data_IF_489735545063
#
_entry.id   IF_489735545063
#
_cell.length_a   1.000
_cell.length_b   1.000
_cell.length_c   1.000
_cell.angle_alpha   90.00
_cell.angle_beta   90.00
_cell.angle_gamma   90.00
#
_symmetry.space_group_name_H-M   'P 1'
#
loop_
_entity.id
_entity.type
_entity.pdbx_description
1 polymer ?
#
# COMPACT_ATOMS: atom_id res chain seq x y z
N UNK A 1 12.78 6.34 27.98
CA UNK A 1 13.11 7.51 27.00
C UNK A 1 13.05 8.36 27.73
N UNK A 2 11.70 9.27 28.27
CA UNK A 2 11.36 10.42 29.35
C UNK A 2 11.90 10.50 30.60
N UNK A 3 12.02 9.68 31.03
CA UNK A 3 12.73 9.62 32.12
C UNK A 3 14.66 9.33 32.51
N UNK A 4 14.86 9.36 30.99
CA UNK A 4 17.00 9.30 31.06
C UNK A 4 16.86 10.40 29.83
N UNK A 5 15.92 11.08 29.71
CA UNK A 5 16.05 12.48 28.61
C UNK A 5 14.83 13.45 29.14
N UNK A 6 14.51 13.78 30.17
CA UNK A 6 13.37 14.46 30.56
C UNK A 6 13.42 15.82 29.74
N UNK A 7 13.99 16.27 29.17
CA UNK A 7 14.04 17.48 28.39
C UNK A 7 14.27 17.37 26.85
N UNK A 8 14.06 16.48 26.03
CA UNK A 8 14.11 15.82 24.97
C UNK A 8 12.95 16.34 24.24
N UNK A 9 13.06 16.92 23.01
CA UNK A 9 12.15 17.68 22.09
C UNK A 9 11.08 16.32 21.10
N UNK A 10 10.05 16.74 21.15
CA UNK A 10 9.04 15.91 21.04
C UNK A 10 9.30 15.41 19.10
N UNK A 11 10.01 15.85 18.41
CA UNK A 11 10.16 15.12 16.88
C UNK A 11 11.13 14.31 17.79
N UNK A 12 12.64 14.54 18.12
CA UNK A 12 13.52 13.09 18.59
C UNK A 12 12.93 12.09 19.43
N UNK A 13 11.59 12.37 20.57
CA UNK A 13 10.87 11.27 20.93
C UNK A 13 10.12 10.44 19.81
N UNK A 14 9.35 10.98 19.20
CA UNK A 14 8.62 10.32 18.06
C UNK A 14 10.05 9.32 17.28
N UNK A 15 10.96 9.83 16.89
CA UNK A 15 11.85 9.27 16.00
C UNK A 15 12.38 8.03 16.77
N UNK A 16 13.00 8.12 18.25
CA UNK A 16 13.56 7.12 19.09
C UNK A 16 12.37 6.51 19.48
N UNK A 17 11.09 6.45 19.55
CA UNK A 17 9.66 5.90 19.70
C UNK A 17 10.25 4.72 18.36
N UNK A 18 9.66 5.42 17.39
CA UNK A 18 9.81 4.67 15.76
C UNK A 18 10.69 3.78 15.90
N UNK A 19 11.87 4.14 16.55
CA UNK A 19 13.27 3.54 16.09
C UNK A 19 13.14 2.26 16.67
N UNK A 20 12.17 2.45 18.34
CA UNK A 20 12.89 1.40 19.20
C UNK A 20 11.24 -0.01 19.18
N UNK A 21 10.33 0.71 18.54
CA UNK A 21 9.72 -0.33 18.39
C UNK A 21 10.12 -1.49 16.80
N UNK A 22 10.48 -0.35 15.92
CA UNK A 22 11.15 -1.03 14.53
C UNK A 22 12.13 -2.02 15.44
N UNK A 23 13.36 -1.59 16.28
CA UNK A 23 14.36 -2.45 16.39
C UNK A 23 13.78 -3.81 17.14
N UNK A 24 12.65 -3.55 17.73
CA UNK A 24 12.23 -5.09 19.03
C UNK A 24 11.43 -6.03 17.70
N UNK A 25 10.53 -4.92 17.07
CA UNK A 25 10.01 -6.26 15.59
C UNK A 25 10.70 -7.00 15.00
N UNK A 26 12.21 -6.54 14.50
CA UNK A 26 13.28 -6.80 14.04
C UNK A 26 14.02 -7.96 14.86
N UNK A 27 14.32 -7.94 15.79
CA UNK A 27 14.75 -8.41 16.51
C UNK A 27 13.91 -9.77 17.22
N UNK A 28 12.46 -9.74 17.01
CA UNK A 28 11.68 -10.92 17.40
C UNK A 28 11.23 -11.41 16.48
N UNK A 29 11.46 -11.00 15.11
CA UNK A 29 11.12 -11.83 13.75
C UNK A 29 12.06 -12.76 13.28
N UNK A 30 13.24 -11.99 13.17
CA UNK A 30 14.55 -12.76 13.50
C UNK A 30 14.79 -13.94 14.36
N UNK A 31 14.35 -14.11 15.28
CA UNK A 31 14.29 -14.98 16.32
C UNK A 31 13.86 -15.92 16.43
N UNK A 32 12.17 -15.64 15.97
CA UNK A 32 11.30 -16.30 15.36
C UNK A 32 11.20 -17.34 14.85
N UNK A 33 11.88 -16.58 13.63
CA UNK A 33 12.28 -17.34 12.12
C UNK A 33 13.24 -18.26 12.20
N UNK A 34 14.23 -18.11 12.70
CA UNK A 34 15.38 -19.03 13.40
C UNK A 34 14.80 -20.15 14.22
N UNK A 35 14.08 -19.61 15.27
CA UNK A 35 13.12 -21.00 16.33
C UNK A 35 12.31 -21.80 15.14
N UNK A 36 11.76 -21.39 14.03
CA UNK A 36 10.70 -21.99 13.38
C UNK A 36 11.22 -23.20 12.49
N UNK A 37 12.43 -22.68 11.92
CA UNK A 37 13.36 -23.24 10.82
C UNK A 37 14.10 -24.55 11.30
N UNK A 38 14.70 -24.25 12.97
CA UNK A 38 15.14 -25.25 13.57
C UNK A 38 14.04 -26.30 14.47
N UNK A 39 12.71 -26.04 14.50
CA UNK A 39 11.58 -27.02 14.98
C UNK A 39 11.14 -27.66 13.54
N UNK A 40 11.54 -26.60 12.26
CA UNK A 40 10.96 -27.67 11.04
C UNK A 40 11.67 -28.28 10.16
N UNK A 41 13.39 -28.19 11.30
CA UNK A 41 14.46 -29.19 10.20
C UNK A 41 14.71 -28.71 8.74
N UNK A 42 14.27 -27.81 8.22
CA UNK A 42 14.26 -27.35 6.76
C UNK A 42 16.01 -26.82 6.89
N UNK A 43 16.80 -27.66 5.44
CA UNK A 43 17.86 -27.16 4.91
C UNK A 43 18.02 -27.04 4.02
N UNK A 44 16.96 -26.56 3.15
CA UNK A 44 16.77 -25.84 1.62
C UNK A 44 15.93 -24.89 1.11
N UNK A 45 15.73 -24.03 0.59
CA UNK A 45 14.61 -23.49 0.18
C UNK A 45 13.50 -23.95 -0.35
N UNK A 46 13.66 -25.26 -0.98
CA UNK A 46 12.89 -26.19 -1.57
C UNK A 46 11.71 -26.97 -0.56
N UNK A 47 12.28 -27.31 0.98
CA UNK A 47 11.53 -27.35 2.01
C UNK A 47 10.78 -26.49 2.62
N UNK A 48 11.52 -25.65 2.68
CA UNK A 48 10.98 -24.07 2.83
C UNK A 48 9.05 -23.85 1.95
N UNK A 49 9.05 -24.16 0.98
CA UNK A 49 8.01 -24.32 0.09
C UNK A 49 6.71 -25.22 0.39
N UNK A 50 7.66 -26.25 0.56
CA UNK A 50 6.63 -27.67 0.83
C UNK A 50 6.14 -27.37 2.31
N UNK A 51 6.79 -26.71 3.47
CA UNK A 51 6.28 -26.61 4.84
C UNK A 51 5.39 -26.83 5.19
N UNK A 52 4.22 -25.97 4.17
CA UNK A 52 2.67 -25.93 4.52
C UNK A 52 2.38 -24.53 5.10
N UNK A 53 3.15 -23.99 5.96
CA UNK A 53 2.99 -22.84 6.82
C UNK A 53 4.23 -21.87 6.39
N UNK A 54 3.50 -20.54 6.44
CA UNK A 54 4.64 -19.30 6.60
C UNK A 54 6.63 -19.33 7.58
N UNK A 55 7.15 -19.70 7.28
CA UNK A 55 8.48 -19.40 8.31
C UNK A 55 8.95 -18.60 8.55
N UNK A 56 8.90 -17.56 8.00
CA UNK A 56 8.79 -16.18 8.38
C UNK A 56 7.70 -15.49 8.97
N UNK A 57 7.99 -15.14 10.55
CA UNK A 57 6.66 -14.51 11.08
C UNK A 57 7.07 -13.96 12.51
N UNK A 58 6.06 -13.05 13.01
CA UNK A 58 6.19 -12.87 14.72
C UNK A 58 5.93 -14.14 15.31
N UNK A 59 6.58 -13.93 16.48
CA UNK A 59 6.46 -14.86 17.27
C UNK A 59 4.76 -14.58 18.18
N UNK A 60 3.67 -15.37 18.43
CA UNK A 60 2.38 -15.33 19.06
C UNK A 60 2.20 -13.59 19.91
N UNK A 61 3.18 -13.72 20.70
CA UNK A 61 3.19 -12.47 21.95
C UNK A 61 3.33 -11.40 20.94
N UNK A 62 4.59 -10.86 19.95
CA UNK A 62 4.66 -9.86 19.28
C UNK A 62 3.78 -9.69 18.07
N UNK A 63 2.74 -10.93 17.37
CA UNK A 63 1.80 -10.63 16.04
C UNK A 63 0.64 -9.67 17.32
N UNK A 64 0.44 -10.78 18.70
CA UNK A 64 -0.70 -9.80 19.41
C UNK A 64 -0.62 -8.37 19.76
N UNK A 65 0.86 -7.93 20.04
CA UNK A 65 1.25 -6.87 20.23
C UNK A 65 1.12 -5.55 18.54
N UNK A 66 1.33 -6.38 17.43
CA UNK A 66 1.36 -5.70 16.37
C UNK A 66 -0.19 -5.67 16.18
N UNK A 67 -0.87 -6.77 16.64
CA UNK A 67 -2.44 -6.23 15.97
C UNK A 67 -2.98 -4.95 16.84
N UNK A 68 -2.47 -5.18 18.32
CA UNK A 68 -3.26 -3.90 19.12
C UNK A 68 -2.36 -2.77 18.63
N UNK A 69 -1.17 -2.50 17.66
CA UNK A 69 -0.75 -1.54 17.33
C UNK A 69 -1.93 -0.98 16.25
N UNK A 70 -2.00 -1.65 15.28
CA UNK A 70 -2.89 -2.17 13.91
C UNK A 70 -4.45 -1.24 14.42
N UNK A 71 -4.68 -2.17 15.57
CA UNK A 71 -6.60 -1.44 15.71
C UNK A 71 -6.35 -0.24 16.26
N UNK A 72 -5.17 0.47 17.01
CA UNK A 72 -4.87 1.60 17.41
C UNK A 72 -4.78 2.66 16.26
N UNK A 73 -4.49 2.32 15.35
CA UNK A 73 -3.31 3.28 14.33
C UNK A 73 -4.94 3.25 13.53
N UNK A 74 -5.60 1.92 12.86
CA UNK A 74 -7.31 2.15 12.51
C UNK A 74 -7.79 2.85 12.66
N UNK A 75 -8.07 3.02 13.96
CA UNK A 75 -9.07 4.29 14.62
C UNK A 75 -8.28 5.40 14.42
N UNK A 76 -7.17 5.98 14.98
CA UNK A 76 -7.08 7.03 15.12
C UNK A 76 -6.14 7.84 13.67
N UNK A 77 -5.79 6.93 12.67
CA UNK A 77 -5.01 7.59 11.70
C UNK A 77 -5.76 7.02 10.22
N UNK A 78 -5.97 5.89 10.44
CA UNK A 78 -6.37 5.57 8.86
C UNK A 78 -8.17 5.75 8.29
N UNK A 79 -8.72 5.88 10.08
CA UNK A 79 -10.22 6.62 10.09
C UNK A 79 -10.41 7.78 10.43
N UNK A 80 -9.00 8.53 10.42
CA UNK A 80 -9.40 9.73 10.45
C UNK A 80 -10.37 10.57 9.41
N UNK A 81 -11.48 12.00 9.66
CA UNK A 81 -12.18 12.43 8.98
C UNK A 81 -11.31 13.21 7.69
N UNK A 82 -10.20 13.55 8.11
CA UNK A 82 -9.84 14.23 6.84
C UNK A 82 -9.10 13.03 5.94
N UNK A 83 -8.42 12.32 6.67
CA UNK A 83 -8.07 10.37 5.62
C UNK A 83 -9.08 10.37 4.88
N UNK A 84 -10.53 10.12 5.46
CA UNK A 84 -11.78 9.45 4.59
C UNK A 84 -12.00 10.24 3.52
N UNK A 85 -12.24 11.21 3.57
CA UNK A 85 -12.19 12.65 2.70
C UNK A 85 -11.43 12.40 1.83
N UNK A 86 -10.04 12.35 1.92
CA UNK A 86 -9.21 12.20 0.63
C UNK A 86 -9.20 11.28 0.14
N UNK A 87 -9.28 9.67 0.87
CA UNK A 87 -9.47 8.77 0.13
C UNK A 87 -11.14 8.74 -1.04
N UNK A 88 -12.34 9.25 -0.30
CA UNK A 88 -13.14 9.49 -0.88
C UNK A 88 -13.00 10.29 -2.24
N UNK A 89 -12.23 11.49 -2.29
CA UNK A 89 -12.04 12.08 -3.41
C UNK A 89 -10.92 11.13 -4.15
N UNK A 90 -9.83 10.34 -3.96
CA UNK A 90 -9.16 9.53 -4.79
C UNK A 90 -9.79 8.55 -5.33
N UNK A 91 -10.67 7.76 -4.67
CA UNK A 91 -11.53 6.80 -5.26
C UNK A 91 -12.45 7.29 -6.42
N UNK A 92 -12.70 8.43 -6.62
CA UNK A 92 -13.51 9.26 -7.62
C UNK A 92 -12.81 9.49 -8.70
N UNK A 93 -11.70 9.77 -8.50
CA UNK A 93 -10.55 10.17 -9.65
C UNK A 93 -10.56 8.93 -10.48
N UNK A 94 -10.11 8.02 -9.42
CA UNK A 94 -9.83 6.44 -10.32
C UNK A 94 -10.97 6.01 -11.06
N UNK A 95 -12.26 6.26 -10.41
CA UNK A 95 -13.53 5.45 -10.91
C UNK A 95 -13.43 6.22 -12.00
N UNK A 96 -13.71 7.50 -12.26
CA UNK A 96 -13.81 8.59 -13.12
C UNK A 96 -12.73 8.56 -14.58
N UNK A 97 -11.18 8.04 -13.93
CA UNK A 97 -10.70 7.76 -15.14
C UNK A 97 -10.67 6.14 -15.76
N UNK A 98 -10.95 5.46 -14.92
CA UNK A 98 -11.18 4.03 -15.39
C UNK A 98 -12.69 4.27 -16.42
N UNK A 99 -13.67 4.53 -15.88
CA UNK A 99 -14.50 5.16 -17.08
C UNK A 99 -14.50 5.54 -18.45
N UNK A 100 -13.74 6.23 -18.47
CA UNK A 100 -12.91 7.40 -19.48
C UNK A 100 -12.19 6.60 -20.69
N UNK A 101 -11.08 6.00 -19.71
CA UNK A 101 -10.19 5.05 -20.81
C UNK A 101 -11.36 3.97 -20.98
N UNK A 102 -11.87 3.46 -20.17
CA UNK A 102 -12.44 2.21 -20.46
C UNK A 102 -14.12 2.65 -21.89
N UNK A 103 -14.49 3.61 -21.81
CA UNK A 103 -15.18 3.99 -23.29
C UNK A 103 -14.47 4.52 -24.07
N UNK A 104 -13.30 5.30 -24.26
CA UNK A 104 -12.56 5.64 -25.18
C UNK A 104 -11.37 5.14 -25.02
N UNK A 105 -10.55 3.98 -25.99
CA UNK A 105 -9.28 3.48 -26.34
C UNK A 105 -8.46 4.82 -26.92
N UNK A 106 -8.85 5.73 -27.34
CA UNK A 106 -8.66 6.59 -27.92
C UNK A 106 -7.53 7.98 -27.03
N UNK A 107 -8.09 7.97 -25.64
CA UNK A 107 -7.69 8.68 -24.92
C UNK A 107 -6.04 8.06 -24.10
N UNK A 108 -5.90 6.73 -23.88
CA UNK A 108 -4.80 6.16 -24.00
C UNK A 108 -3.76 6.09 -24.60
N UNK A 109 -2.36 6.42 -23.71
CA UNK A 109 -1.31 7.04 -24.60
C UNK A 109 -0.91 5.76 -25.77
N UNK A 110 -0.32 6.01 -27.11
CA UNK A 110 0.19 5.15 -27.49
C UNK A 110 0.51 3.86 -27.85
N UNK A 111 1.41 3.85 -26.74
CA UNK A 111 2.45 2.72 -26.73
C UNK A 111 1.25 1.78 -25.92
N UNK A 112 0.13 2.22 -24.98
CA UNK A 112 -1.10 1.53 -24.27
C UNK A 112 -1.98 1.37 -25.63
N UNK A 113 -2.03 1.76 -25.94
CA UNK A 113 -3.04 1.15 -27.56
C UNK A 113 -2.92 0.41 -28.67
N UNK A 114 -1.32 0.51 -28.71
CA UNK A 114 -0.35 -1.01 -29.75
C UNK A 114 -0.82 -2.23 -28.91
N UNK A 115 -1.24 -2.88 -29.29
CA UNK A 115 -1.66 -4.42 -28.35
C UNK A 115 -2.77 -4.40 -27.76
N UNK A 116 -3.35 -3.32 -27.69
CA UNK A 116 -4.88 -3.16 -26.79
C UNK A 116 -5.88 -4.25 -27.51
N UNK A 117 -6.08 -5.02 -26.08
CA UNK A 117 -7.13 -5.92 -26.68
C UNK A 117 -8.76 -5.41 -27.26
N UNK A 118 -8.80 -4.27 -27.66
CA UNK A 118 -10.31 -3.40 -27.74
C UNK A 118 -11.80 -4.35 -28.06
N UNK A 119 -11.01 -5.74 -28.74
CA UNK A 119 -12.66 -6.25 -29.37
C UNK A 119 -12.68 -7.27 -28.35
N UNK A 120 -11.75 -7.61 -26.95
CA UNK A 120 -11.92 -8.59 -25.73
C UNK A 120 -12.60 -7.12 -24.75
N UNK A 121 -13.82 -6.88 -23.80
CA UNK A 121 -13.82 -5.91 -22.94
C UNK A 121 -13.32 -6.25 -21.72
N UNK A 122 -13.40 -7.40 -21.44
CA UNK A 122 -12.87 -7.37 -20.18
C UNK A 122 -11.41 -7.96 -20.13
N UNK A 123 -10.37 -8.57 -21.11
CA UNK A 123 -8.83 -8.11 -21.41
C UNK A 123 -9.04 -6.23 -21.61
N UNK A 124 -9.47 -5.54 -22.37
CA UNK A 124 -9.44 -4.17 -22.07
C UNK A 124 -9.14 -3.36 -20.77
N UNK A 125 -10.49 -3.77 -20.09
CA UNK A 125 -10.40 -3.33 -19.00
C UNK A 125 -9.47 -3.92 -17.33
N UNK A 126 -8.78 -5.17 -18.11
CA UNK A 126 -7.53 -5.23 -17.27
C UNK A 126 -6.30 -4.17 -17.24
N UNK A 127 -6.12 -4.11 -19.11
CA UNK A 127 -5.59 -3.10 -19.84
C UNK A 127 -5.69 -1.58 -18.84
N UNK A 128 -6.63 -1.20 -19.19
CA UNK A 128 -7.02 0.22 -18.08
C UNK A 128 -6.46 0.12 -16.71
N UNK A 129 -6.73 -1.06 -15.78
CA UNK A 129 -6.38 -1.50 -14.52
C UNK A 129 -5.10 -1.03 -14.27
N UNK A 130 -4.15 -1.89 -15.14
CA UNK A 130 -2.54 -1.87 -15.54
C UNK A 130 -1.80 -0.46 -15.45
N UNK A 131 -2.98 0.22 -16.89
CA UNK A 131 -2.53 1.57 -16.75
C UNK A 131 -2.55 2.39 -15.79
N UNK A 132 -3.92 2.53 -15.44
CA UNK A 132 -4.68 3.63 -13.96
C UNK A 132 -3.42 3.19 -12.60
N UNK A 133 -3.15 1.63 -12.43
CA UNK A 133 -2.06 1.22 -11.17
C UNK A 133 -0.99 1.50 -11.69
N UNK A 134 -0.19 1.35 -12.58
CA UNK A 134 1.40 2.70 -13.04
C UNK A 134 1.25 4.14 -12.85
N UNK A 135 0.48 4.93 -12.37
CA UNK A 135 0.53 6.18 -12.17
C UNK A 135 0.74 5.97 -11.09
N UNK A 136 1.76 7.86 -11.02
CA UNK A 136 2.10 8.49 -9.51
C UNK A 136 0.91 9.15 -9.44
N UNK A 137 0.09 9.59 -8.41
CA UNK A 137 -0.75 10.41 -7.95
C UNK A 137 -0.81 11.66 -8.46
N UNK A 138 0.40 12.57 -8.58
CA UNK A 138 0.12 13.64 -9.33
C UNK A 138 -0.30 13.69 -10.98
N UNK A 139 0.27 12.01 -11.49
CA UNK A 139 -0.56 12.11 -12.99
C UNK A 139 -1.72 11.84 -13.11
N UNK A 140 -1.93 11.00 -12.06
CA UNK A 140 -3.85 10.60 -11.99
C UNK A 140 -4.52 11.45 -12.07
N UNK A 141 -4.14 12.71 -11.03
CA UNK A 141 -4.91 14.13 -10.77
C UNK A 141 -4.75 14.94 -12.06
N UNK A 142 -3.67 14.89 -12.93
CA UNK A 142 -3.11 15.49 -14.08
C UNK A 142 -3.99 15.22 -15.17
N UNK A 143 -4.15 13.86 -15.05
CA UNK A 143 -5.28 13.26 -16.30
C UNK A 143 -6.30 13.48 -16.03
N UNK A 144 -6.85 13.47 -14.80
CA UNK A 144 -8.19 13.88 -14.21
C UNK A 144 -8.61 14.98 -14.83
N UNK A 145 -7.86 15.96 -14.48
CA UNK A 145 -7.77 17.52 -14.43
C UNK A 145 -7.92 17.64 -16.27
N UNK A 146 -7.02 17.18 -17.11
CA UNK A 146 -6.64 17.05 -18.24
C UNK A 146 -8.19 16.47 -18.86
N UNK A 147 -9.04 15.61 -18.17
CA UNK A 147 -10.17 14.57 -18.96
C UNK A 147 -11.78 15.42 -18.73
N UNK A 148 -11.62 16.01 -17.42
CA UNK A 148 -12.99 16.26 -16.93
C UNK A 148 -13.05 17.89 -16.57
N UNK A 149 -11.74 18.63 -16.41
CA UNK A 149 -12.21 19.96 -15.93
C UNK A 149 -11.88 20.67 -17.84
N UNK A 150 -13.15 21.11 -17.78
CA UNK A 150 -13.39 21.96 -18.95
C UNK A 150 -12.95 23.50 -18.78
N UNK A 151 -12.09 23.46 -19.84
CA UNK A 151 -11.16 24.64 -20.19
C UNK A 151 -12.45 26.08 -19.84
N UNK A 152 -12.06 27.45 -19.20
CA UNK A 152 -12.55 28.34 -18.86
C UNK A 152 -13.01 28.87 -19.92
N UNK A 153 -12.93 28.67 -21.19
CA UNK A 153 -13.65 29.12 -22.39
C UNK A 153 -15.14 28.62 -22.57
N UNK A 154 -15.58 27.29 -21.90
CA UNK A 154 -16.65 27.28 -21.81
C UNK A 154 -17.91 27.14 -20.32
N UNK A 155 -17.28 28.33 -19.98
CA UNK A 155 -18.62 28.78 -19.00
C UNK A 155 -19.36 29.92 -19.31
#
# INVERSE_FOLDING_TARGET
MLRRYPGIDTQRTIHETVRRVISVMIADVIAETRNRAQAAGVTSADEVRHLGKPLVGFSLQMAEKNRTLQSFLSGKMYRHPQVTEIMGRAQRVVRDLFEAYQGDPGLLPPNWREGSFTDDRSRFARQVCDFIAGMTDRFALDQHKRLFDLDPLFR
#
